data_IF_987408812762
#
_entry.id   IF_987408812762
#
_cell.length_a   1.000
_cell.length_b   1.000
_cell.length_c   1.000
_cell.angle_alpha   90.00
_cell.angle_beta   90.00
_cell.angle_gamma   90.00
#
_symmetry.space_group_name_H-M   'P 1'
#
loop_
_entity.id
_entity.type
_entity.pdbx_description
1 polymer ?
#
# COMPACT_ATOMS: atom_id res chain seq x y z
N UNK A 1 -4.11 -4.46 -4.55
CA UNK A 1 -4.17 -4.31 -3.09
C UNK A 1 -2.65 -5.14 -2.78
N UNK A 2 -1.44 -4.49 -2.34
CA UNK A 2 -0.72 -5.25 -1.87
C UNK A 2 -0.63 -6.54 -0.73
N UNK A 3 -0.23 -7.76 -0.11
CA UNK A 3 -0.70 -8.41 0.86
C UNK A 3 0.73 -7.97 1.54
N UNK A 4 0.72 -7.54 2.97
CA UNK A 4 1.89 -7.76 4.02
C UNK A 4 1.93 -9.07 5.00
N UNK A 5 3.03 -9.18 5.44
CA UNK A 5 2.44 -10.65 6.25
C UNK A 5 2.24 -10.45 7.79
N UNK A 6 1.69 -10.41 8.20
CA UNK A 6 1.46 -10.91 9.62
C UNK A 6 1.58 -12.46 10.00
N UNK A 7 1.91 -12.99 9.53
CA UNK A 7 2.41 -14.63 10.00
C UNK A 7 3.17 -15.25 8.88
N UNK A 8 3.64 -16.20 9.50
CA UNK A 8 4.94 -16.86 9.04
C UNK A 8 4.53 -17.51 7.77
N UNK A 9 4.98 -18.04 6.51
CA UNK A 9 5.00 -18.10 4.60
C UNK A 9 4.02 -19.84 4.93
N UNK A 10 3.78 -20.06 5.91
CA UNK A 10 2.65 -21.51 6.03
C UNK A 10 1.14 -20.48 6.61
N UNK A 11 1.29 -19.69 6.97
CA UNK A 11 -0.05 -19.03 7.53
C UNK A 11 -0.99 -19.07 6.32
N UNK A 12 -2.46 -19.13 6.69
CA UNK A 12 -3.34 -19.05 5.80
C UNK A 12 -4.18 -18.08 5.87
N UNK A 13 -5.19 -17.03 5.01
CA UNK A 13 -5.87 -16.14 5.63
C UNK A 13 -7.80 -16.79 5.86
N UNK A 14 -8.21 -16.28 6.18
CA UNK A 14 -9.49 -17.19 6.64
C UNK A 14 -9.73 -18.01 7.65
N UNK A 15 -8.45 -17.74 8.46
CA UNK A 15 -8.60 -19.12 9.57
C UNK A 15 -8.74 -18.78 11.31
N UNK A 16 -8.92 -19.08 12.21
CA UNK A 16 -9.03 -18.58 13.10
C UNK A 16 -7.78 -18.65 13.89
N UNK A 17 -6.64 -18.89 13.27
CA UNK A 17 -5.07 -18.70 13.54
C UNK A 17 -5.07 -17.19 12.87
N UNK A 18 -4.92 -16.85 11.87
CA UNK A 18 -5.23 -15.83 11.05
C UNK A 18 -5.91 -14.46 11.50
N UNK A 19 -7.02 -14.66 12.61
CA UNK A 19 -7.87 -13.90 13.22
C UNK A 19 -6.72 -13.70 14.56
N UNK A 20 -6.55 -14.67 14.92
CA UNK A 20 -5.37 -14.86 16.54
C UNK A 20 -4.39 -13.85 16.11
N UNK A 21 -3.71 -13.87 14.66
CA UNK A 21 -2.49 -13.16 14.31
C UNK A 21 -2.85 -11.73 14.21
N UNK A 22 -3.89 -11.74 13.70
CA UNK A 22 -4.72 -10.39 13.68
C UNK A 22 -4.58 -9.29 14.53
N UNK A 23 -5.02 -10.07 15.60
CA UNK A 23 -5.22 -9.24 16.93
C UNK A 23 -3.45 -9.24 17.57
N UNK A 24 -2.38 -9.39 16.80
CA UNK A 24 -0.99 -9.50 17.58
C UNK A 24 -0.36 -8.48 17.23
N UNK A 25 0.77 -8.10 18.29
CA UNK A 25 1.67 -7.05 18.25
C UNK A 25 2.38 -7.04 16.95
N UNK A 26 2.74 -7.93 16.68
CA UNK A 26 3.40 -8.28 15.34
C UNK A 26 2.25 -7.70 14.40
N UNK A 27 1.10 -7.89 14.10
CA UNK A 27 -0.16 -7.16 13.03
C UNK A 27 0.00 -5.94 13.35
N UNK A 28 0.23 -5.43 14.85
CA UNK A 28 0.15 -3.78 14.77
C UNK A 28 1.61 -2.95 14.33
N UNK A 29 2.47 -3.73 14.51
CA UNK A 29 3.71 -2.88 13.95
C UNK A 29 3.90 -3.29 12.11
N UNK A 30 3.40 -4.50 11.88
CA UNK A 30 3.19 -4.09 10.27
C UNK A 30 1.76 -3.07 10.04
N UNK A 31 1.36 -3.08 10.46
CA UNK A 31 0.09 -1.78 9.84
C UNK A 31 0.50 -0.48 10.20
N UNK A 32 1.38 -0.73 11.46
CA UNK A 32 2.05 0.76 11.12
C UNK A 32 2.88 0.92 9.93
N UNK A 33 3.89 0.39 9.58
CA UNK A 33 4.80 -0.02 8.68
C UNK A 33 4.36 0.23 7.54
N UNK A 34 3.03 -0.47 7.34
CA UNK A 34 2.68 -0.30 6.38
C UNK A 34 1.22 1.11 5.84
N UNK A 35 1.16 1.33 6.89
CA UNK A 35 0.94 2.72 6.74
C UNK A 35 1.92 3.97 6.54
N UNK A 36 2.91 4.57 7.33
CA UNK A 36 3.68 4.80 6.75
C UNK A 36 4.42 4.64 5.81
N UNK A 37 4.55 3.76 5.19
CA UNK A 37 5.35 3.52 3.62
C UNK A 37 4.01 3.88 2.84
N UNK A 38 3.24 3.39 2.91
CA UNK A 38 1.81 4.31 2.09
C UNK A 38 1.45 5.60 2.28
N UNK A 39 1.71 6.13 3.16
CA UNK A 39 1.61 7.51 3.45
C UNK A 39 2.72 8.24 2.43
N UNK A 40 3.97 7.46 2.77
CA UNK A 40 5.24 8.27 2.13
C UNK A 40 5.26 8.29 0.57
N UNK A 41 4.60 7.14 0.28
CA UNK A 41 4.06 6.73 -1.20
C UNK A 41 3.51 7.90 -1.58
N UNK A 42 2.39 8.24 -0.80
CA UNK A 42 1.11 9.29 -0.97
C UNK A 42 1.81 10.49 -1.33
N UNK A 43 2.69 11.02 -0.38
CA UNK A 43 3.58 12.54 -0.34
C UNK A 43 4.35 12.58 -1.65
N UNK A 44 4.93 11.84 -1.90
CA UNK A 44 6.21 11.67 -3.00
C UNK A 44 5.31 11.65 -4.37
N UNK A 45 4.28 11.41 -4.40
CA UNK A 45 2.95 11.43 -5.80
C UNK A 45 2.43 12.41 -5.69
N UNK A 46 1.96 12.98 -4.59
CA UNK A 46 1.28 14.07 -4.76
C UNK A 46 1.50 15.27 -4.88
N UNK A 47 3.11 15.48 -4.28
CA UNK A 47 4.29 16.46 -4.41
C UNK A 47 4.98 16.41 -5.85
N UNK A 48 5.09 15.19 -6.42
CA UNK A 48 6.07 15.36 -7.97
C UNK A 48 5.09 15.37 -8.60
N UNK A 49 4.60 15.86 -9.99
CA UNK A 49 3.91 15.94 -11.05
C UNK A 49 4.79 14.87 -11.97
N UNK A 50 6.06 14.80 -11.66
CA UNK A 50 7.13 14.23 -13.05
C UNK A 50 6.55 12.82 -12.43
N UNK A 51 6.80 12.19 -11.07
CA UNK A 51 6.54 11.07 -10.38
C UNK A 51 4.83 10.72 -10.79
N UNK A 52 3.88 11.11 -10.58
CA UNK A 52 2.63 11.03 -10.96
C UNK A 52 2.10 11.03 -11.93
N UNK A 53 2.72 11.56 -13.05
CA UNK A 53 2.93 11.01 -14.62
C UNK A 53 3.05 9.55 -14.89
N UNK A 54 4.52 9.56 -14.55
CA UNK A 54 5.36 8.48 -15.10
C UNK A 54 4.16 7.00 -14.57
N UNK A 55 4.08 7.29 -13.26
CA UNK A 55 3.03 6.05 -12.41
C UNK A 55 1.92 5.65 -13.38
N UNK A 56 1.39 7.41 -13.65
CA UNK A 56 0.18 6.60 -14.90
C UNK A 56 0.52 5.79 -16.15
N UNK A 57 1.52 6.54 -16.66
CA UNK A 57 1.80 5.70 -17.84
C UNK A 57 2.38 4.34 -17.68
N UNK A 58 2.87 4.25 -16.78
CA UNK A 58 3.70 2.79 -16.05
C UNK A 58 2.12 1.22 -16.00
N UNK A 59 0.80 2.31 -15.39
CA UNK A 59 -0.08 1.55 -15.09
C UNK A 59 -0.88 1.15 -16.18
N UNK A 60 -0.76 1.75 -17.39
CA UNK A 60 -1.56 1.58 -18.99
C UNK A 60 -2.42 2.72 -18.77
N UNK A 61 -2.45 3.84 -18.08
CA UNK A 61 -3.84 4.97 -18.20
C UNK A 61 -3.32 5.89 -19.18
N UNK A 62 -4.08 6.49 -19.61
CA UNK A 62 -3.67 7.90 -20.78
C UNK A 62 -3.89 8.75 -19.77
N UNK A 63 -2.90 9.98 -20.02
CA UNK A 63 -2.82 10.67 -18.72
C UNK A 63 -3.76 12.21 -19.97
N UNK A 64 -5.04 12.08 -19.79
CA UNK A 64 -5.61 13.22 -20.19
C UNK A 64 -5.31 14.59 -19.25
N UNK A 65 -4.27 15.54 -19.90
CA UNK A 65 -4.01 16.43 -19.61
C UNK A 65 -4.84 16.99 -18.24
N UNK A 66 -4.27 17.19 -17.54
CA UNK A 66 -4.75 18.16 -16.12
C UNK A 66 -4.98 19.36 -16.14
N UNK A 67 -5.91 20.27 -17.28
CA UNK A 67 -6.21 21.08 -17.68
C UNK A 67 -7.39 21.12 -16.37
N UNK A 68 -7.20 22.99 -16.15
CA UNK A 68 -8.11 23.12 -14.96
C UNK A 68 -7.56 22.92 -13.50
N UNK A 69 -6.79 24.13 -12.74
CA UNK A 69 -6.99 25.45 -12.35
C UNK A 69 -5.80 26.08 -12.34
#
# INVERSE_FOLDING_TARGET
HPFVAIMDPDGSDHTPEFATAAASDRARRVLLAATEALACTAVELLLSAELREQAWREHGGSVAAAARR
#
